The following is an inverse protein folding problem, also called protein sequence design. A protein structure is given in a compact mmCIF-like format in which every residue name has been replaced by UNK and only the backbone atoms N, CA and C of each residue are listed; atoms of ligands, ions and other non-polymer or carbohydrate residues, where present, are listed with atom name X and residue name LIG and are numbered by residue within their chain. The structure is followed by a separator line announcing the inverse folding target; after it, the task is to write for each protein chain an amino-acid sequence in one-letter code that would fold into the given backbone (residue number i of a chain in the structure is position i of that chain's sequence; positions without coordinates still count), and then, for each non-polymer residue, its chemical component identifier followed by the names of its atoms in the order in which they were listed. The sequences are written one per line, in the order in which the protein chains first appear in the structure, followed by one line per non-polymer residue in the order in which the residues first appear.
data_IF_985682087935
#
_entry.id   IF_985682087935
#
_cell.length_a   1.000
_cell.length_b   1.000
_cell.length_c   1.000
_cell.angle_alpha   90.00
_cell.angle_beta   90.00
_cell.angle_gamma   90.00
#
_symmetry.space_group_name_H-M   'P 1'
#
loop_
_entity.id
_entity.type
_entity.pdbx_description
1 polymer ?
#
# COMPACT_ATOMS: atom_id res chain seq x y z
N UNK A 1 22.12 -4.74 -7.86
CA UNK A 1 21.74 -5.57 -6.82
C UNK A 1 21.80 -5.12 -5.80
N UNK A 2 21.16 -4.36 -5.10
CA UNK A 2 21.05 -3.70 -3.63
C UNK A 2 21.75 -5.25 -2.68
N UNK A 3 22.09 -4.68 -1.44
CA UNK A 3 22.31 -5.61 -0.60
C UNK A 3 21.86 -5.90 0.48
N UNK A 4 21.31 -7.50 1.25
CA UNK A 4 20.50 -7.26 2.16
C UNK A 4 20.73 -6.27 3.34
N UNK A 5 20.30 -5.88 3.88
CA UNK A 5 20.84 -5.10 5.12
C UNK A 5 20.38 -6.23 6.54
N UNK A 6 21.29 -6.39 7.49
CA UNK A 6 20.96 -7.66 8.52
C UNK A 6 19.71 -7.09 10.18
N UNK A 7 19.34 -5.98 9.80
CA UNK A 7 18.25 -4.99 10.40
C UNK A 7 18.36 -4.08 9.63
N UNK A 8 16.92 -4.31 9.03
CA UNK A 8 16.39 -3.20 7.59
C UNK A 8 15.09 -2.27 8.55
N UNK A 9 15.21 -1.56 8.42
CA UNK A 9 14.27 -0.86 9.11
C UNK A 9 12.65 -0.45 8.48
N UNK A 10 12.85 -1.37 7.34
CA UNK A 10 11.50 -1.46 6.63
C UNK A 10 10.41 -1.66 8.18
N UNK A 11 9.34 -1.40 8.49
CA UNK A 11 8.39 -1.49 9.48
C UNK A 11 6.80 -1.73 8.59
N UNK A 12 6.47 -1.50 7.69
CA UNK A 12 5.80 -2.09 6.75
C UNK A 12 5.89 -1.52 5.45
N UNK A 13 5.46 -2.35 4.39
CA UNK A 13 5.37 -2.69 3.36
C UNK A 13 4.33 -2.84 2.47
N UNK A 14 3.94 -2.30 1.36
CA UNK A 14 2.52 -2.38 0.22
C UNK A 14 3.15 -2.08 -0.67
N UNK A 15 2.49 -3.29 -1.11
CA UNK A 15 1.88 -2.97 -3.22
C UNK A 15 0.31 -2.85 -3.25
N UNK A 16 0.01 -2.79 -4.56
CA UNK A 16 -1.31 -2.14 -4.75
C UNK A 16 -1.32 -2.32 -6.54
N UNK A 17 -2.05 -2.63 -7.10
CA UNK A 17 -2.74 -2.93 -8.31
C UNK A 17 -3.81 -2.12 -8.38
N UNK A 18 -4.21 -1.34 -9.69
CA UNK A 18 -5.36 -1.00 -9.89
C UNK A 18 -5.43 -1.58 -11.65
N UNK A 19 -7.19 -2.20 -11.59
CA UNK A 19 -7.52 -2.68 -12.70
C UNK A 19 -8.80 -1.86 -12.77
N UNK A 20 -9.42 -2.52 -14.35
CA UNK A 20 -10.79 -2.45 -14.05
C UNK A 20 -11.92 -2.40 -13.26
N UNK A 21 -12.42 -1.91 -12.97
CA UNK A 21 -13.85 -2.29 -12.02
C UNK A 21 -14.31 -3.39 -12.29
N UNK A 22 -14.57 -4.56 -11.34
CA UNK A 22 -15.36 -5.56 -11.19
C UNK A 22 -16.42 -5.73 -11.09
N UNK A 23 -18.01 -5.37 -11.71
CA UNK A 23 -19.42 -4.94 -11.04
C UNK A 23 -19.91 -6.26 -10.08
N UNK A 24 -19.47 -7.72 -10.46
CA UNK A 24 -19.75 -9.10 -9.50
C UNK A 24 -18.91 -9.32 -8.98
N UNK A 25 -17.99 -8.84 -8.19
CA UNK A 25 -17.21 -9.27 -7.50
C UNK A 25 -17.05 -10.08 -6.47
N UNK A 26 -18.49 -10.16 -5.86
CA UNK A 26 -18.84 -11.31 -4.81
C UNK A 26 -18.91 -12.13 -5.43
N UNK A 27 -19.40 -12.45 -6.37
CA UNK A 27 -19.66 -13.64 -7.46
C UNK A 27 -18.89 -14.72 -7.16
N UNK A 28 -17.44 -13.89 -7.70
CA UNK A 28 -15.85 -15.05 -7.52
C UNK A 28 -15.66 -14.83 -6.22
N UNK A 29 -15.48 -14.42 -5.37
CA UNK A 29 -15.09 -14.66 -3.74
C UNK A 29 -14.97 -16.39 -3.55
N UNK A 30 -15.83 -16.98 -3.51
CA UNK A 30 -15.70 -18.10 -3.11
C UNK A 30 -14.65 -18.72 -3.66
N UNK A 31 -14.57 -18.98 -4.86
CA UNK A 31 -13.51 -19.50 -5.74
C UNK A 31 -12.19 -18.71 -5.18
N UNK A 32 -11.82 -17.24 -5.53
CA UNK A 32 -10.88 -16.78 -4.60
C UNK A 32 -10.37 -16.83 -3.31
N UNK A 33 -11.30 -17.41 -2.82
CA UNK A 33 -10.90 -18.02 -0.85
C UNK A 33 -10.28 -19.12 -1.43
N UNK A 34 -10.76 -19.85 -1.81
CA UNK A 34 -10.62 -21.55 -1.88
C UNK A 34 -9.27 -21.58 -2.57
N UNK A 35 -8.60 -20.56 -3.36
CA UNK A 35 -7.25 -20.55 -3.76
C UNK A 35 -6.55 -20.28 -2.98
N UNK A 36 -6.49 -18.48 -2.23
CA UNK A 36 -5.94 -17.95 -1.81
C UNK A 36 -5.90 -18.69 0.11
N UNK A 37 -6.62 -19.60 0.35
CA UNK A 37 -5.93 -20.65 1.08
C UNK A 37 -5.33 -21.67 1.14
N UNK A 38 -5.47 -21.94 -0.21
CA UNK A 38 -4.08 -22.89 -0.81
C UNK A 38 -2.86 -22.59 -0.91
N UNK A 39 -2.93 -20.94 -0.97
CA UNK A 39 -1.86 -19.75 -0.97
C UNK A 39 -0.84 -19.65 0.44
N UNK A 40 -1.59 -19.71 1.42
CA UNK A 40 -1.71 -19.54 2.57
C UNK A 40 -1.89 -18.60 3.69
N UNK A 41 -2.96 -17.69 2.58
CA UNK A 41 -3.82 -16.79 3.68
C UNK A 41 -5.35 -17.35 3.63
N UNK A 42 -5.55 -17.66 4.63
CA UNK A 42 -6.98 -18.51 4.96
C UNK A 42 -7.48 -17.30 6.12
N UNK A 43 -7.14 -16.59 6.79
CA UNK A 43 -7.96 -15.67 7.41
C UNK A 43 -8.76 -14.22 6.24
N UNK A 44 -10.00 -14.87 6.17
CA UNK A 44 -10.94 -14.18 5.24
C UNK A 44 -11.73 -13.44 6.49
N UNK A 45 -12.10 -11.95 5.88
CA UNK A 45 -13.32 -11.25 6.00
C UNK A 45 -13.91 -10.41 4.99
N UNK A 46 -15.03 -9.93 5.36
CA UNK A 46 -15.90 -9.01 4.51
C UNK A 46 -15.71 -8.07 5.35
N UNK A 47 -15.42 -7.05 4.97
CA UNK A 47 -16.00 -5.59 5.43
C UNK A 47 -16.79 -4.48 4.33
N UNK A 48 -17.43 -4.09 5.24
CA UNK A 48 -18.25 -3.04 4.49
C UNK A 48 -18.06 -1.82 5.07
N UNK A 49 -18.18 -0.82 4.00
CA UNK A 49 -17.82 0.59 4.73
C UNK A 49 -18.94 1.38 4.02
N UNK A 50 -19.11 2.64 3.99
CA UNK A 50 -19.57 4.01 3.33
C UNK A 50 -18.69 4.87 3.15
N UNK A 51 -18.74 4.73 1.74
CA UNK A 51 -18.03 5.65 0.83
C UNK A 51 -18.66 7.05 0.75
N UNK A 52 -18.22 8.58 1.28
CA UNK A 52 -18.76 9.39 0.64
C UNK A 52 -17.98 10.10 -0.52
N UNK A 53 -19.24 10.44 -1.54
CA UNK A 53 -18.84 10.65 -2.87
C UNK A 53 -18.73 11.83 -2.38
N UNK A 54 -17.82 13.11 -3.35
CA UNK A 54 -18.27 14.41 -2.71
C UNK A 54 -18.00 14.41 -4.69
N UNK A 55 -19.25 15.46 -5.06
CA UNK A 55 -19.63 15.45 -6.39
C UNK A 55 -18.43 16.87 -6.41
N UNK A 56 -17.08 16.86 -7.29
CA UNK A 56 -16.47 17.49 -7.79
C UNK A 56 -17.27 18.70 -8.98
N UNK A 57 -18.03 19.33 -9.24
CA UNK A 57 -18.82 19.37 -10.61
C UNK A 57 -17.84 21.01 -10.97
N UNK A 58 -17.03 21.00 -11.75
CA UNK A 58 -16.79 21.69 -12.70
C UNK A 58 -17.72 23.03 -12.94
N UNK A 59 -17.42 24.50 -11.92
CA UNK A 59 -17.81 25.23 -12.06
C UNK A 59 -19.13 25.91 -12.95
N UNK A 60 -20.24 25.52 -13.49
CA UNK A 60 -20.60 25.98 -14.96
C UNK A 60 -21.74 25.28 -13.95
N UNK A 61 -22.81 25.82 -13.78
CA UNK A 61 -23.89 26.11 -13.45
C UNK A 61 -24.26 25.76 -11.92
N UNK A 62 -24.26 26.24 -10.83
CA UNK A 62 -24.68 26.70 -9.63
C UNK A 62 -25.42 25.17 -8.88
N UNK A 63 -25.61 24.49 -9.05
CA UNK A 63 -25.95 23.44 -8.44
C UNK A 63 -24.88 22.44 -7.82
N UNK A 64 -24.73 22.62 -6.83
CA UNK A 64 -24.11 21.49 -5.78
C UNK A 64 -24.89 20.42 -5.84
N UNK A 65 -24.32 19.32 -6.41
CA UNK A 65 -25.09 18.15 -5.95
C UNK A 65 -24.70 17.78 -4.77
N UNK A 66 -25.70 16.83 -4.40
CA UNK A 66 -25.61 16.34 -3.04
C UNK A 66 -24.95 14.76 -2.47
N UNK A 67 -23.88 14.99 -1.94
CA UNK A 67 -23.07 13.98 -1.34
C UNK A 67 -23.87 12.78 -1.56
N UNK A 68 -23.43 11.92 -2.02
CA UNK A 68 -24.06 10.46 -2.20
C UNK A 68 -23.25 9.43 -1.62
N UNK A 69 -23.31 8.91 -0.77
CA UNK A 69 -22.96 7.76 0.43
C UNK A 69 -23.68 6.33 -0.55
N UNK A 70 -22.35 5.87 -0.83
CA UNK A 70 -22.73 3.88 -1.75
C UNK A 70 -21.49 3.49 -0.60
N UNK A 71 -22.42 2.51 -0.46
CA UNK A 71 -21.97 1.21 0.51
C UNK A 71 -20.39 0.28 -0.65
N UNK A 72 -19.31 0.30 0.10
CA UNK A 72 -18.20 -0.73 -0.42
C UNK A 72 -17.77 -1.71 0.15
N UNK A 73 -17.79 -2.74 -0.62
CA UNK A 73 -17.24 -3.95 0.37
C UNK A 73 -16.01 -4.16 0.19
N UNK A 74 -14.86 -4.67 0.75
CA UNK A 74 -14.07 -5.00 0.70
C UNK A 74 -13.79 -6.58 1.63
N UNK A 75 -12.79 -7.27 0.74
CA UNK A 75 -12.33 -8.38 1.10
C UNK A 75 -10.82 -8.56 1.33
N UNK A 76 -10.74 -9.38 2.94
CA UNK A 76 -9.47 -9.33 2.99
C UNK A 76 -9.04 -10.62 3.27
N UNK A 77 -7.54 -10.75 3.30
CA UNK A 77 -7.08 -12.39 3.04
C UNK A 77 -5.95 -12.58 3.95
N UNK A 78 -6.08 -12.75 5.45
CA UNK A 78 -4.87 -12.53 6.14
C UNK A 78 -3.96 -14.13 6.00
N UNK A 79 -2.33 -14.09 6.48
CA UNK A 79 -1.58 -15.12 7.08
C UNK A 79 -2.53 -15.26 8.05
N UNK A 80 -1.97 -16.73 8.69
CA UNK A 80 -2.22 -17.07 10.39
C UNK A 80 -1.23 -16.46 11.34
N UNK A 81 -0.78 -15.40 10.79
CA UNK A 81 0.44 -14.95 11.47
C UNK A 81 0.09 -13.57 11.57
N UNK A 82 -1.07 -13.53 11.31
CA UNK A 82 -1.56 -11.69 11.32
C UNK A 82 -0.63 -10.80 10.53
N UNK A 83 0.57 -10.84 10.16
CA UNK A 83 1.47 -10.14 9.06
C UNK A 83 1.51 -9.96 7.49
N UNK A 84 1.00 -10.64 7.52
CA UNK A 84 0.54 -10.37 6.00
C UNK A 84 -0.53 -10.73 5.22
N UNK A 85 -1.59 -9.98 4.22
CA UNK A 85 -2.80 -9.23 4.26
C UNK A 85 -2.88 -9.24 3.03
N UNK A 86 -3.88 -9.44 1.96
CA UNK A 86 -4.43 -9.52 0.66
C UNK A 86 -5.56 -8.80 1.11
N UNK A 87 -5.72 -7.16 0.24
CA UNK A 87 -7.02 -6.97 0.34
C UNK A 87 -6.96 -6.42 -1.33
N UNK A 88 -8.86 -7.01 -1.46
CA UNK A 88 -9.44 -6.78 -2.94
C UNK A 88 -10.42 -6.27 -2.66
N UNK A 89 -10.63 -5.13 -3.63
CA UNK A 89 -11.81 -4.43 -3.94
C UNK A 89 -12.27 -4.67 -5.29
N UNK A 90 -13.52 -3.80 -5.86
CA UNK A 90 -13.78 -4.14 -6.76
C UNK A 90 -12.81 -3.45 -8.07
N UNK A 91 -11.69 -2.89 -7.97
CA UNK A 91 -10.86 -2.05 -8.89
C UNK A 91 -9.39 -2.50 -8.19
N UNK A 92 -9.08 -2.88 -7.63
CA UNK A 92 -7.91 -3.22 -7.04
C UNK A 92 -7.32 -4.17 -5.90
N UNK A 93 -6.21 -4.53 -5.88
CA UNK A 93 -5.66 -5.78 -5.13
C UNK A 93 -4.38 -5.15 -4.25
N UNK A 94 -4.20 -5.46 -3.15
CA UNK A 94 -2.83 -5.18 -2.20
C UNK A 94 -2.31 -5.87 -1.74
N UNK A 95 -1.43 -5.94 -1.29
CA UNK A 95 -0.89 -7.43 -0.36
C UNK A 95 -0.06 -6.15 0.65
N UNK A 96 0.15 -6.24 1.76
CA UNK A 96 0.52 -5.31 2.78
C UNK A 96 0.98 -6.38 3.87
N UNK A 97 2.73 -6.36 4.65
CA UNK A 97 3.05 -6.95 5.16
C UNK A 97 3.99 -6.20 6.45
N UNK A 98 4.11 -6.61 7.62
CA UNK A 98 4.95 -6.01 8.67
C UNK A 98 6.22 -7.06 8.36
N UNK A 99 6.16 -7.66 7.95
CA UNK A 99 7.48 -9.04 8.23
C UNK A 99 8.09 -8.87 6.68
N UNK A 100 8.59 -7.95 5.98
CA UNK A 100 9.13 -7.55 4.87
C UNK A 100 10.35 -8.43 4.86
N UNK A 101 10.91 -9.05 4.10
CA UNK A 101 12.79 -9.58 3.80
C UNK A 101 13.08 -9.00 2.70
N UNK A 102 12.97 -9.80 1.37
CA UNK A 102 13.40 -9.09 0.03
C UNK A 102 12.28 -9.08 -0.39
N UNK A 103 12.82 -7.87 -1.83
CA UNK A 103 11.89 -7.68 -2.58
C UNK A 103 11.02 -8.59 -3.62
N UNK A 104 12.31 -10.07 -3.17
CA UNK A 104 11.88 -11.23 -4.83
C UNK A 104 10.70 -11.90 -3.81
N UNK A 105 10.91 -12.03 -2.17
CA UNK A 105 10.11 -12.83 -2.03
C UNK A 105 8.59 -12.11 -1.48
N UNK A 106 8.39 -10.79 -1.73
CA UNK A 106 7.66 -10.03 -1.76
C UNK A 106 6.38 -9.91 -3.06
N UNK A 107 7.67 -9.93 -3.66
CA UNK A 107 6.60 -9.50 -5.37
C UNK A 107 6.35 -10.88 -6.13
N UNK A 108 7.03 -12.27 -5.21
CA UNK A 108 7.02 -13.75 -5.68
C UNK A 108 5.20 -13.59 -4.91
N UNK A 109 5.24 -13.31 -3.76
CA UNK A 109 3.64 -13.53 -2.81
C UNK A 109 2.87 -12.84 -3.17
N UNK A 110 3.33 -11.79 -3.96
CA UNK A 110 1.82 -10.82 -4.57
C UNK A 110 1.68 -11.09 -5.81
N UNK A 111 2.43 -11.52 -6.70
CA UNK A 111 1.90 -12.14 -7.91
C UNK A 111 1.41 -13.50 -7.71
N UNK A 112 1.47 -14.27 -6.64
CA UNK A 112 1.08 -15.33 -6.79
C UNK A 112 -0.43 -15.15 -6.52
N UNK A 113 -0.91 -14.24 -5.68
CA UNK A 113 -2.24 -13.65 -5.46
C UNK A 113 -2.91 -12.30 -6.60
N UNK A 114 -2.14 -12.04 -7.18
CA UNK A 114 -2.42 -11.27 -8.72
C UNK A 114 -2.95 -12.65 -9.51
N UNK A 115 -2.27 -13.57 -9.19
CA UNK A 115 -2.63 -14.64 -10.41
C UNK A 115 -4.24 -15.71 -10.04
N UNK A 116 -3.97 -15.80 -9.21
CA UNK A 116 -5.26 -15.98 -8.26
C UNK A 116 -6.32 -15.37 -8.85
N UNK A 117 -6.38 -13.86 -8.68
CA UNK A 117 -7.18 -13.13 -8.97
C UNK A 117 -7.45 -12.84 -10.60
N UNK A 118 -6.43 -12.98 -11.39
CA UNK A 118 -6.24 -13.13 -12.56
C UNK A 118 -7.44 -14.59 -13.51
N UNK A 119 -6.79 -15.68 -12.64
CA UNK A 119 -7.26 -16.74 -12.77
C UNK A 119 -9.30 -16.86 -12.69
N UNK A 120 -9.29 -16.30 -11.94
CA UNK A 120 -11.08 -16.10 -11.41
C UNK A 120 -11.49 -15.00 -12.03
N UNK A 121 -11.14 -13.45 -12.58
CA UNK A 121 -11.74 -12.20 -13.21
C UNK A 121 -11.23 -12.19 -14.49
N UNK A 122 -10.14 -12.91 -14.76
CA UNK A 122 -9.72 -12.77 -16.48
C UNK A 122 -9.59 -11.27 -16.72
N UNK A 123 -8.22 -10.08 -15.87
CA UNK A 123 -8.29 -8.78 -15.70
C UNK A 123 -7.98 -8.69 -17.73
N UNK A 124 -8.37 -7.86 -17.98
CA UNK A 124 -7.58 -6.86 -19.26
C UNK A 124 -6.39 -6.29 -18.96
N UNK A 125 -7.05 -5.70 -18.27
CA UNK A 125 -5.51 -4.94 -18.24
C UNK A 125 -5.40 -3.98 -16.42
N UNK A 126 -3.66 -4.06 -16.24
CA UNK A 126 -3.41 -3.09 -15.00
C UNK A 126 -3.35 -1.56 -15.70
N UNK A 127 -4.19 -0.54 -14.81
CA UNK A 127 -3.71 0.30 -15.06
C UNK A 127 -3.09 1.20 -14.22
N UNK A 128 -2.59 0.69 -13.27
CA UNK A 128 -1.66 1.43 -12.20
C UNK A 128 -1.17 0.33 -11.15
N UNK A 129 0.18 0.54 -10.85
CA UNK A 129 1.12 0.12 -9.64
C UNK A 129 1.70 0.46 -8.76
N UNK A 130 1.52 0.47 -7.73
CA UNK A 130 2.45 1.09 -6.66
C UNK A 130 2.93 0.50 -5.66
N UNK A 131 3.82 0.90 -5.22
CA UNK A 131 4.73 0.28 -4.55
C UNK A 131 5.28 1.33 -3.15
N UNK A 132 5.32 1.10 -2.13
CA UNK A 132 5.38 1.69 -0.87
C UNK A 132 6.31 1.20 0.17
N UNK A 133 7.75 1.33 0.87
CA UNK A 133 8.07 1.28 1.78
C UNK A 133 7.78 2.27 2.64
N UNK A 134 7.49 1.76 4.46
CA UNK A 134 7.47 2.57 4.96
C UNK A 134 8.80 2.17 6.32
N UNK A 135 9.78 2.86 6.67
CA UNK A 135 10.65 2.56 7.10
C UNK A 135 10.27 3.34 8.69
N UNK A 136 11.10 3.11 9.72
CA UNK A 136 10.80 3.11 11.12
C UNK A 136 12.35 3.38 11.85
N UNK A 137 12.73 4.23 11.97
CA UNK A 137 14.51 4.48 12.86
C UNK A 137 13.93 5.02 14.30
N UNK A 138 14.22 4.25 14.97
CA UNK A 138 13.79 4.83 16.65
C UNK A 138 15.44 4.56 17.04
N UNK A 139 16.06 5.82 17.55
CA UNK A 139 17.30 5.89 17.87
C UNK A 139 17.39 5.19 19.73
N UNK A 140 18.03 4.48 19.81
CA UNK A 140 17.97 4.03 21.37
C UNK A 140 19.19 5.46 22.05
N UNK A 141 18.79 4.87 23.84
CA UNK A 141 19.76 5.92 24.53
C UNK A 141 21.34 6.15 24.40
N UNK A 142 21.63 7.33 23.74
CA UNK A 142 22.69 7.84 23.61
C UNK A 142 22.75 8.04 22.19
N UNK A 143 21.82 7.19 21.08
CA UNK A 143 21.40 7.94 19.48
C UNK A 143 21.02 8.74 18.95
N UNK A 144 21.38 8.97 18.22
CA UNK A 144 20.32 10.47 17.13
C UNK A 144 19.81 10.04 15.75
N UNK A 145 19.18 10.45 15.69
CA UNK A 145 18.49 10.66 13.95
C UNK A 145 19.99 10.37 13.34
N UNK A 146 20.51 11.37 12.92
CA UNK A 146 22.12 11.30 12.64
C UNK A 146 22.93 10.32 12.27
N UNK A 147 22.54 9.29 13.58
CA UNK A 147 23.70 7.81 12.82
C UNK A 147 22.87 7.44 12.18
N UNK A 148 21.75 7.69 11.73
CA UNK A 148 20.82 6.78 10.49
C UNK A 148 20.71 7.07 9.77
N UNK A 149 20.58 8.41 9.73
CA UNK A 149 20.06 9.33 8.53
C UNK A 149 20.68 10.31 8.12
N UNK A 150 21.17 10.44 6.41
CA UNK A 150 21.98 11.12 6.08
C UNK A 150 21.09 13.00 6.07
N UNK A 151 22.05 13.48 6.22
CA UNK A 151 21.51 14.93 6.56
C UNK A 151 20.76 15.45 5.60
N UNK A 152 20.98 15.14 4.06
CA UNK A 152 19.77 15.37 3.12
C UNK A 152 18.85 15.09 3.47
N UNK A 153 18.17 13.89 4.14
CA UNK A 153 17.03 13.20 4.54
C UNK A 153 16.54 13.83 5.65
N UNK A 154 17.21 14.42 6.45
CA UNK A 154 17.19 15.44 7.85
C UNK A 154 16.84 16.77 7.46
N UNK A 155 17.28 17.11 6.17
CA UNK A 155 16.65 18.71 5.78
C UNK A 155 17.42 19.83 6.49
N UNK A 156 16.39 20.54 6.93
CA UNK A 156 17.03 21.47 8.01
C UNK A 156 17.48 21.37 9.24
N UNK A 157 16.90 20.26 10.00
CA UNK A 157 17.18 19.87 11.44
C UNK A 157 18.53 19.82 11.28
N UNK A 158 19.35 19.79 10.37
CA UNK A 158 21.22 19.46 10.53
C UNK A 158 21.94 20.60 10.77
N UNK A 159 21.11 21.99 9.98
CA UNK A 159 21.59 23.34 10.24
C UNK A 159 21.38 24.65 11.09
N UNK A 160 20.12 24.04 11.79
CA UNK A 160 19.58 24.95 12.65
C UNK A 160 19.28 24.33 14.02
N UNK A 161 20.51 25.51 14.87
CA UNK A 161 20.36 25.17 16.10
C UNK A 161 19.17 24.91 16.73
N UNK A 162 18.78 23.83 17.76
CA UNK A 162 17.31 23.71 18.80
C UNK A 162 17.07 22.55 18.85
N UNK A 163 15.92 22.20 19.56
CA UNK A 163 15.29 20.88 19.49
C UNK A 163 14.37 20.99 19.07
N UNK A 164 14.60 19.89 17.72
CA UNK A 164 13.45 19.42 16.69
C UNK A 164 12.29 18.50 17.40
N UNK A 165 11.64 19.83 17.07
CA UNK A 165 10.05 19.21 17.52
C UNK A 165 8.93 18.29 16.42
N UNK A 166 9.06 18.49 15.15
CA UNK A 166 8.88 18.29 14.00
C UNK A 166 9.51 18.67 12.84
N UNK A 167 9.21 17.46 11.89
CA UNK A 167 9.89 18.18 10.57
C UNK A 167 9.15 17.12 9.78
N UNK A 168 8.82 17.87 8.07
CA UNK A 168 8.11 17.35 6.75
C UNK A 168 8.99 17.21 6.05
N UNK A 169 9.72 16.47 5.01
CA UNK A 169 10.10 16.63 3.69
C UNK A 169 9.05 15.62 3.21
N UNK A 170 9.15 15.93 1.23
CA UNK A 170 8.83 15.52 0.11
C UNK A 170 9.81 15.81 -0.57
N UNK A 171 10.02 15.19 -1.23
CA UNK A 171 10.62 14.83 -2.91
C UNK A 171 10.02 14.07 -3.52
N UNK A 172 8.93 14.17 -4.61
CA UNK A 172 9.16 13.79 -6.10
C UNK A 172 9.57 13.78 -7.28
N UNK A 173 9.67 12.73 -7.99
CA UNK A 173 11.28 12.47 -9.25
C UNK A 173 10.07 11.66 -9.67
N UNK A 174 10.27 12.33 -11.38
CA UNK A 174 10.08 11.40 -12.08
C UNK A 174 11.08 10.77 -12.63
N UNK A 175 10.86 9.30 -12.80
CA UNK A 175 12.36 8.82 -13.44
C UNK A 175 11.28 7.78 -14.88
N UNK A 176 12.62 7.32 -15.52
CA UNK A 176 11.99 6.50 -16.60
C UNK A 176 11.30 4.92 -15.90
N UNK A 177 10.94 4.67 -15.19
CA UNK A 177 10.52 3.63 -14.48
C UNK A 177 8.76 3.86 -13.80
N UNK A 178 8.91 5.05 -13.72
CA UNK A 178 7.81 5.91 -13.09
C UNK A 178 7.82 7.14 -12.14
N UNK A 179 7.08 7.27 -10.99
CA UNK A 179 7.34 8.40 -10.16
C UNK A 179 7.84 7.75 -9.08
N UNK A 180 8.80 8.31 -8.37
CA UNK A 180 9.10 8.29 -6.75
C UNK A 180 9.12 9.28 -6.04
N UNK A 181 8.11 8.83 -5.03
CA UNK A 181 7.85 9.84 -3.68
C UNK A 181 8.42 9.37 -2.44
N UNK A 182 9.46 10.68 -1.94
CA UNK A 182 10.11 10.49 -1.34
C UNK A 182 9.58 11.46 -0.04
N UNK A 183 9.17 10.55 1.41
CA UNK A 183 8.92 11.49 2.57
C UNK A 183 9.25 11.03 3.88
N UNK A 184 9.27 12.28 4.57
CA UNK A 184 10.39 11.77 5.64
C UNK A 184 9.52 12.48 6.43
N UNK A 185 8.68 12.14 7.95
CA UNK A 185 7.59 12.72 8.79
C UNK A 185 9.06 12.66 10.04
#
# INVERSE_FOLDING_TARGET
MGKKLNSAPVYYTVVQVQFNPVLDLEGYIPAIQSKMREAHFPDYQKEVFQQLVLPFSGAEQGQMAAPTVAPQSRYRFGDIGGRSLFILETNSLSLQTTSYDTYEVFSESFLKGLGILNEALRLDFVARIGLRYIDAVQPADGETLRDFLVPEVLGLATRIDGTLQHSLSESVLSTGAGQLVSRVL
#
